data_IF_905256031089
#
_entry.id   IF_905256031089
#
_cell.length_a   1.000
_cell.length_b   1.000
_cell.length_c   1.000
_cell.angle_alpha   90.00
_cell.angle_beta   90.00
_cell.angle_gamma   90.00
#
_symmetry.space_group_name_H-M   'P 1'
#
loop_
_entity.id
_entity.type
_entity.pdbx_description
1 polymer ?
#
# COMPACT_ATOMS: atom_id res chain seq x y z
N UNK A 1 -2.02 12.59 -10.38
CA UNK A 1 -1.91 12.65 -8.99
C UNK A 1 -2.58 13.34 -7.86
N UNK A 2 -2.68 12.49 -6.74
CA UNK A 2 -3.86 12.32 -5.58
C UNK A 2 -3.53 13.79 -5.08
N UNK A 3 -4.70 13.64 -4.54
CA UNK A 3 -5.08 15.71 -4.08
C UNK A 3 -6.29 15.12 -2.41
N UNK A 4 -5.48 15.36 -1.36
CA UNK A 4 -6.34 15.59 -0.07
C UNK A 4 -6.47 17.06 0.05
N UNK A 5 -7.93 17.35 0.48
CA UNK A 5 -8.16 18.96 0.82
C UNK A 5 -9.09 18.55 2.05
N UNK A 6 -8.69 19.45 3.34
CA UNK A 6 -9.18 19.85 4.46
C UNK A 6 -9.62 18.18 5.15
N UNK A 7 -8.87 16.97 4.82
CA UNK A 7 -9.25 15.99 5.62
C UNK A 7 -9.61 16.05 6.95
N UNK A 8 -10.42 15.36 7.70
CA UNK A 8 -10.46 15.47 8.99
C UNK A 8 -10.66 13.55 9.36
N UNK A 9 -9.95 13.40 10.18
CA UNK A 9 -11.21 11.85 11.24
C UNK A 9 -10.87 12.09 12.50
N UNK A 10 -11.83 12.05 13.16
CA UNK A 10 -11.81 11.69 14.94
C UNK A 10 -12.21 10.04 15.25
N UNK A 11 -11.35 9.62 16.25
CA UNK A 11 -12.09 8.57 16.63
C UNK A 11 -12.17 8.95 18.09
N UNK A 12 -14.04 8.76 18.64
CA UNK A 12 -14.41 9.10 19.86
C UNK A 12 -14.07 10.73 19.61
N UNK A 13 -13.41 10.89 21.27
CA UNK A 13 -13.29 12.41 20.96
C UNK A 13 -11.77 13.23 20.97
N UNK A 14 -11.47 11.87 20.26
CA UNK A 14 -9.38 12.43 19.60
C UNK A 14 -9.81 12.85 18.29
N UNK A 15 -9.07 13.98 18.28
CA UNK A 15 -8.80 14.22 16.41
C UNK A 15 -7.49 13.55 16.04
N UNK A 16 -7.22 12.66 14.73
CA UNK A 16 -6.50 11.81 14.39
C UNK A 16 -5.30 12.98 13.58
N UNK A 17 -6.47 13.08 12.62
CA UNK A 17 -6.14 13.61 11.16
C UNK A 17 -6.93 15.02 11.54
N UNK A 18 -6.19 16.16 11.31
CA UNK A 18 -6.86 17.44 11.73
C UNK A 18 -6.75 18.72 10.36
N UNK A 19 -7.83 18.43 9.52
CA UNK A 19 -7.68 19.48 8.36
C UNK A 19 -6.39 18.92 7.30
N UNK A 20 -6.11 18.08 7.03
CA UNK A 20 -4.70 17.90 6.20
C UNK A 20 -5.04 17.90 4.87
N UNK A 21 -4.44 18.76 4.09
CA UNK A 21 -4.13 19.31 2.99
C UNK A 21 -2.83 18.77 2.35
N UNK A 22 -3.22 18.16 1.31
CA UNK A 22 -1.47 17.06 1.00
C UNK A 22 -1.85 16.96 -0.32
N UNK A 23 -0.68 16.90 -1.52
CA UNK A 23 -0.26 16.36 -2.80
C UNK A 23 0.62 16.12 -3.21
N UNK A 24 0.11 15.13 -4.05
CA UNK A 24 0.92 13.42 -4.58
C UNK A 24 1.04 13.34 -5.94
N UNK A 25 1.90 14.08 -6.76
CA UNK A 25 2.61 14.37 -7.93
C UNK A 25 2.44 12.37 -8.35
N UNK A 26 2.22 12.35 -9.72
CA UNK A 26 1.99 10.77 -9.96
C UNK A 26 3.38 10.87 -10.73
N UNK A 27 3.85 9.60 -9.99
CA UNK A 27 4.73 8.69 -10.28
C UNK A 27 6.00 9.07 -8.76
N UNK A 28 5.65 9.75 -8.04
CA UNK A 28 6.58 9.82 -7.00
C UNK A 28 6.19 9.18 -6.11
N UNK A 29 6.92 9.30 -4.75
CA UNK A 29 6.79 8.63 -3.26
C UNK A 29 6.70 9.47 -2.65
N UNK A 30 5.34 9.91 -1.84
CA UNK A 30 5.41 10.33 -0.58
C UNK A 30 5.77 9.46 0.86
N UNK A 31 6.54 9.68 1.18
CA UNK A 31 7.05 9.09 2.87
C UNK A 31 6.96 9.84 4.15
N UNK A 32 5.51 9.19 4.85
CA UNK A 32 4.72 9.93 6.14
C UNK A 32 6.17 9.77 7.12
N UNK A 33 6.25 10.19 7.60
CA UNK A 33 7.31 10.01 8.92
C UNK A 33 6.96 10.41 10.49
N UNK A 34 6.72 9.79 11.34
CA UNK A 34 6.68 10.24 12.56
C UNK A 34 6.24 9.09 13.90
N UNK A 35 6.23 9.48 15.09
CA UNK A 35 5.65 8.80 16.47
C UNK A 35 4.71 7.11 16.01
N UNK A 36 4.79 6.28 16.56
CA UNK A 36 3.46 5.48 16.67
C UNK A 36 2.28 6.52 17.01
N UNK A 37 1.20 6.11 16.99
CA UNK A 37 -0.01 6.44 17.08
C UNK A 37 -0.54 8.05 16.65
N UNK A 38 0.44 8.97 15.55
CA UNK A 38 0.46 9.71 15.15
C UNK A 38 -0.54 9.84 13.84
N UNK A 39 -1.09 9.02 13.79
CA UNK A 39 -2.54 8.92 12.85
C UNK A 39 -1.76 8.35 11.35
N UNK A 40 -1.33 7.86 11.57
CA UNK A 40 -0.32 7.14 9.85
C UNK A 40 -0.76 5.96 9.43
N UNK A 41 -1.32 5.12 10.15
CA UNK A 41 -1.98 4.28 9.44
C UNK A 41 -3.63 4.23 9.20
N UNK A 42 -3.99 5.33 9.81
CA UNK A 42 -5.11 5.96 9.98
C UNK A 42 -5.34 6.38 8.77
N UNK A 43 -4.27 7.49 8.70
CA UNK A 43 -4.90 8.20 6.78
C UNK A 43 -4.33 7.18 5.74
N UNK A 44 -3.58 6.53 5.92
CA UNK A 44 -3.64 4.97 4.71
C UNK A 44 -4.80 3.83 4.59
N UNK A 45 -5.11 4.28 5.47
CA UNK A 45 -7.07 3.49 5.43
C UNK A 45 -7.70 4.49 5.13
N UNK A 46 -8.09 5.27 5.79
CA UNK A 46 -8.66 6.25 4.73
C UNK A 46 -8.76 6.14 3.34
N UNK A 47 -7.33 6.54 2.81
CA UNK A 47 -7.21 6.72 1.70
C UNK A 47 -7.47 5.56 0.44
N UNK A 48 -7.31 4.10 1.48
CA UNK A 48 -7.81 3.12 0.98
C UNK A 48 -9.47 2.98 1.13
N UNK A 49 -10.42 3.63 1.49
CA UNK A 49 -11.38 3.22 1.91
C UNK A 49 -12.05 2.03 3.29
N UNK A 50 -10.97 1.42 3.91
CA UNK A 50 -10.66 1.07 4.60
C UNK A 50 -11.28 1.23 5.91
N UNK A 51 -11.09 2.53 6.27
CA UNK A 51 -11.72 3.88 7.22
C UNK A 51 -12.32 4.87 6.45
N UNK A 52 -13.88 5.46 7.10
CA UNK A 52 -14.14 6.34 6.83
C UNK A 52 -13.56 7.69 7.04
N UNK A 53 -13.87 8.73 6.26
CA UNK A 53 -13.39 10.22 6.87
C UNK A 53 -14.62 10.85 7.13
N UNK A 54 -14.50 11.54 8.38
CA UNK A 54 -15.32 12.67 8.81
C UNK A 54 -15.38 13.50 8.22
N UNK A 55 -14.78 14.56 7.56
CA UNK A 55 -14.72 15.70 6.21
C UNK A 55 -13.00 15.68 5.34
N UNK A 56 -13.48 16.54 4.63
CA UNK A 56 -12.46 16.58 3.28
C UNK A 56 -13.02 15.68 2.38
N UNK A 57 -12.12 16.39 1.37
CA UNK A 57 -12.15 15.46 -0.22
C UNK A 57 -11.36 14.74 -0.63
N UNK A 58 -11.42 13.78 -1.39
CA UNK A 58 -10.27 13.58 -1.67
C UNK A 58 -10.35 13.48 -3.56
N UNK A 59 -9.06 13.65 -4.45
CA UNK A 59 -9.13 13.16 -5.92
C UNK A 59 -8.07 13.25 -6.02
N UNK A 60 -8.57 12.13 -7.37
CA UNK A 60 -7.54 12.04 -8.15
C UNK A 60 -7.79 12.36 -9.70
N UNK A 61 -6.56 13.19 -10.15
CA UNK A 61 -6.49 13.75 -11.52
C UNK A 61 -7.68 14.94 -11.40
N UNK A 62 -7.63 15.94 -10.06
CA UNK A 62 -8.77 16.55 -10.24
C UNK A 62 -10.16 15.88 -9.98
N UNK A 63 -10.68 14.96 -10.30
CA UNK A 63 -12.11 14.37 -10.09
C UNK A 63 -12.09 14.06 -8.77
N UNK A 64 -12.99 14.45 -8.10
CA UNK A 64 -13.34 13.97 -6.56
C UNK A 64 -14.00 12.54 -6.57
N UNK A 65 -13.29 11.71 -6.02
CA UNK A 65 -13.76 10.22 -5.12
C UNK A 65 -14.25 9.66 -3.71
N UNK A 66 -14.89 8.95 -3.50
CA UNK A 66 -14.76 8.52 -1.85
C UNK A 66 -14.61 7.13 -1.95
N UNK A 67 -13.14 6.92 -1.56
CA UNK A 67 -13.02 5.75 -1.27
C UNK A 67 -13.90 4.27 -0.70
N UNK A 68 -14.22 4.86 0.37
CA UNK A 68 -15.37 4.02 1.13
C UNK A 68 -16.66 3.36 0.21
N UNK A 69 -17.02 4.50 -0.53
CA UNK A 69 -18.27 4.52 -2.01
C UNK A 69 -17.99 3.36 -2.95
N UNK A 70 -16.63 3.53 -3.15
CA UNK A 70 -16.39 2.79 -4.35
C UNK A 70 -16.32 1.28 -4.62
N UNK A 71 -16.82 0.74 -5.50
CA UNK A 71 -16.83 -1.19 -5.61
C UNK A 71 -15.42 -0.85 -5.56
N UNK A 72 -14.95 -2.22 -5.00
CA UNK A 72 -13.76 -2.69 -5.09
C UNK A 72 -13.16 -3.06 -6.33
N UNK A 73 -13.42 -2.84 -7.15
CA UNK A 73 -13.17 -3.05 -8.49
C UNK A 73 -12.45 -2.14 -8.87
N UNK A 74 -13.18 -0.70 -8.49
CA UNK A 74 -12.40 0.70 -8.92
C UNK A 74 -11.16 1.38 -7.35
N UNK A 75 -11.32 0.51 -7.24
CA UNK A 75 -10.19 1.16 -5.72
C UNK A 75 -8.84 1.89 -6.08
N UNK A 76 -8.71 3.12 -6.06
CA UNK A 76 -7.60 3.84 -5.84
C UNK A 76 -5.99 3.37 -5.70
N UNK A 77 -6.21 2.74 -4.71
CA UNK A 77 -5.41 3.00 -3.26
C UNK A 77 -5.15 1.23 -3.02
N UNK A 78 -4.23 0.30 -3.39
CA UNK A 78 -3.89 -0.85 -2.78
C UNK A 78 -2.79 -0.66 -1.71
N UNK A 79 -2.79 -1.31 -1.18
CA UNK A 79 -2.39 -1.69 0.29
C UNK A 79 -1.41 -2.78 0.84
N UNK A 80 -0.12 -2.24 1.29
CA UNK A 80 0.86 -3.68 1.87
C UNK A 80 0.92 -3.49 3.50
N UNK A 81 0.21 -3.97 3.95
CA UNK A 81 0.41 -4.29 5.81
C UNK A 81 1.74 -4.90 6.46
N UNK A 82 1.66 -4.24 7.32
CA UNK A 82 3.19 -4.59 8.02
C UNK A 82 2.99 -6.24 8.59
N UNK A 83 2.05 -6.63 8.93
CA UNK A 83 1.97 -8.10 8.81
C UNK A 83 1.55 -9.49 7.72
N UNK A 84 1.83 -7.92 6.42
CA UNK A 84 1.34 -9.17 4.95
C UNK A 84 -0.44 -9.60 5.04
N UNK A 85 -0.60 -9.84 5.66
CA UNK A 85 -2.15 -10.41 5.95
C UNK A 85 -2.67 -11.52 4.89
N UNK A 86 -1.95 -12.38 4.43
CA UNK A 86 -1.58 -13.40 4.18
C UNK A 86 -2.42 -14.61 4.28
N UNK A 87 -3.32 -15.04 3.49
CA UNK A 87 -4.39 -16.07 3.56
C UNK A 87 -3.70 -17.15 4.03
N UNK A 88 -3.36 -17.61 4.84
CA UNK A 88 -2.30 -18.46 5.16
C UNK A 88 -2.23 -20.19 4.76
N UNK A 89 -3.87 -20.36 4.49
CA UNK A 89 -4.95 -21.29 3.71
C UNK A 89 -4.68 -21.77 2.29
N UNK A 90 -4.45 -20.57 1.44
CA UNK A 90 -3.85 -20.17 0.09
C UNK A 90 -2.91 -20.30 -0.26
N UNK A 91 -2.31 -20.97 -1.18
CA UNK A 91 -1.16 -20.70 -2.05
C UNK A 91 -0.88 -19.20 -2.80
N UNK A 92 0.84 -19.47 -2.41
CA UNK A 92 1.19 -17.69 -3.09
C UNK A 92 0.42 -17.31 -4.47
N UNK A 93 0.11 -18.66 -5.34
CA UNK A 93 -1.11 -18.04 -6.88
C UNK A 93 -1.85 -17.84 -6.08
N UNK A 94 -2.63 -18.39 -5.14
CA UNK A 94 -4.14 -18.34 -4.83
C UNK A 94 -4.51 -16.67 -4.18
N UNK A 95 -3.21 -16.14 -3.35
CA UNK A 95 -3.43 -15.43 -2.28
C UNK A 95 -3.01 -14.34 -3.50
N UNK A 96 -2.86 -14.23 -4.91
CA UNK A 96 -2.58 -13.17 -5.61
C UNK A 96 -3.48 -12.93 -6.86
N UNK A 97 -4.30 -14.18 -6.85
CA UNK A 97 -5.10 -14.40 -8.01
C UNK A 97 -7.02 -14.18 -7.49
N UNK A 98 -7.06 -14.29 -6.38
CA UNK A 98 -8.70 -14.14 -5.72
C UNK A 98 -9.01 -13.06 -5.47
N UNK A 99 -8.63 -11.67 -5.38
CA UNK A 99 -9.67 -10.66 -5.81
C UNK A 99 -9.41 -9.98 -6.83
N UNK A 100 -8.27 -10.53 -8.11
CA UNK A 100 -8.44 -10.39 -9.70
C UNK A 100 -9.65 -10.91 -9.85
N UNK A 101 -10.03 -12.46 -9.37
CA UNK A 101 -11.16 -13.27 -9.98
C UNK A 101 -12.03 -12.60 -9.38
N UNK A 102 -12.34 -12.42 -7.92
CA UNK A 102 -13.52 -12.56 -7.29
C UNK A 102 -14.48 -11.07 -7.83
N UNK A 103 -13.05 -9.70 -7.77
CA UNK A 103 -13.61 -8.81 -7.71
C UNK A 103 -13.25 -7.99 -8.87
N UNK A 104 -12.24 -7.92 -9.60
CA UNK A 104 -12.52 -7.62 -11.17
C UNK A 104 -13.29 -8.23 -11.80
N UNK A 105 -13.49 -9.73 -11.62
CA UNK A 105 -13.70 -10.80 -12.50
C UNK A 105 -13.70 -10.99 -13.45
N UNK A 106 -11.77 -10.81 -13.70
CA UNK A 106 -10.95 -11.21 -14.38
C UNK A 106 -11.04 -13.25 -14.79
N UNK A 107 -11.00 -13.45 -16.05
CA UNK A 107 -10.57 -15.00 -16.45
C UNK A 107 -9.45 -15.53 -15.35
N UNK A 108 -9.67 -16.42 -14.94
CA UNK A 108 -8.93 -17.35 -13.79
C UNK A 108 -7.65 -17.42 -14.86
N UNK A 109 -7.65 -17.85 -15.73
CA UNK A 109 -6.36 -17.92 -17.05
C UNK A 109 -5.56 -16.82 -16.93
N UNK A 110 -6.49 -15.52 -17.20
CA UNK A 110 -5.69 -14.40 -17.51
C UNK A 110 -5.01 -13.93 -15.97
N UNK A 111 -5.83 -14.20 -14.79
CA UNK A 111 -5.65 -13.41 -13.83
C UNK A 111 -4.25 -14.55 -13.23
N UNK A 112 -3.79 -15.83 -13.81
CA UNK A 112 -3.23 -16.48 -13.18
C UNK A 112 -1.85 -16.47 -13.51
N UNK A 113 -2.21 -16.10 -14.81
CA UNK A 113 -0.95 -15.13 -16.35
C UNK A 113 0.11 -14.34 -15.43
N UNK A 114 -0.86 -13.49 -15.35
CA UNK A 114 -0.57 -11.87 -14.92
C UNK A 114 0.36 -11.91 -13.47
N UNK A 115 0.05 -12.84 -12.45
CA UNK A 115 0.03 -12.99 -11.56
C UNK A 115 1.33 -13.80 -11.15
N UNK A 116 1.47 -15.13 -12.28
CA UNK A 116 3.14 -15.36 -12.86
C UNK A 116 4.28 -14.49 -12.90
N UNK A 117 3.70 -13.26 -14.59
CA UNK A 117 4.66 -12.20 -14.30
C UNK A 117 4.96 -11.42 -13.19
N UNK A 118 4.41 -11.14 -12.26
CA UNK A 118 4.09 -10.52 -10.98
C UNK A 118 5.39 -11.26 -10.15
N UNK A 119 5.37 -12.29 -9.87
CA UNK A 119 6.02 -13.60 -9.28
C UNK A 119 7.49 -13.18 -9.74
N UNK A 120 7.27 -13.31 -11.16
CA UNK A 120 8.59 -13.29 -11.72
C UNK A 120 9.64 -11.95 -11.61
N UNK A 121 9.07 -11.02 -12.00
CA UNK A 121 9.50 -9.38 -11.62
C UNK A 121 9.75 -9.48 -10.34
N UNK A 122 9.47 -10.11 -9.07
CA UNK A 122 9.45 -9.77 -7.63
C UNK A 122 10.51 -11.10 -6.88
N UNK A 123 11.45 -11.67 -7.96
CA UNK A 123 11.80 -12.98 -7.33
C UNK A 123 11.42 -13.84 -7.13
N UNK A 124 10.19 -14.27 -7.13
CA UNK A 124 9.34 -15.27 -6.29
C UNK A 124 8.76 -16.57 -7.94
N UNK A 125 9.30 -16.77 -9.06
CA UNK A 125 9.47 -17.41 -9.76
C UNK A 125 9.70 -19.15 -8.55
N UNK A 126 8.58 -20.04 -9.20
CA UNK A 126 8.35 -21.32 -8.65
C UNK A 126 8.17 -21.03 -7.44
N UNK A 127 7.60 -20.24 -6.53
CA UNK A 127 6.98 -20.15 -5.54
C UNK A 127 5.36 -20.16 -5.53
N UNK A 128 4.76 -20.44 -6.67
CA UNK A 128 3.56 -20.12 -6.80
C UNK A 128 2.51 -21.12 -6.28
N UNK A 129 3.24 -22.68 -5.75
CA UNK A 129 2.57 -23.69 -5.03
C UNK A 129 2.49 -23.52 -3.56
N UNK A 130 3.89 -22.70 -3.08
CA UNK A 130 3.77 -22.26 -1.77
C UNK A 130 2.95 -21.99 -1.31
N UNK A 131 2.93 -22.23 0.38
CA UNK A 131 1.87 -21.50 1.57
C UNK A 131 3.09 -20.69 1.84
N UNK A 132 2.02 -19.30 2.74
CA UNK A 132 2.83 -18.71 3.63
C UNK A 132 3.26 -18.91 4.41
N UNK A 133 3.28 -19.89 5.53
CA UNK A 133 4.42 -20.76 6.54
C UNK A 133 5.51 -21.32 6.01
N UNK A 134 5.87 -21.24 4.72
CA UNK A 134 6.79 -21.47 3.86
C UNK A 134 7.89 -20.55 2.93
N UNK A 135 7.17 -19.66 3.35
CA UNK A 135 8.40 -18.22 3.03
C UNK A 135 8.74 -17.52 4.07
N UNK A 136 9.60 -16.88 3.89
CA UNK A 136 10.79 -16.34 4.61
C UNK A 136 9.27 -14.71 4.82
N UNK A 137 10.18 -13.37 5.68
CA UNK A 137 9.39 -12.61 5.72
C UNK A 137 9.92 -11.93 4.46
N UNK A 138 10.48 -11.56 4.00
CA UNK A 138 10.61 -10.58 2.37
C UNK A 138 10.59 -11.27 1.32
N UNK A 139 10.02 -12.92 1.79
CA UNK A 139 9.09 -13.78 0.57
C UNK A 139 7.36 -13.10 0.63
N UNK A 140 7.12 -12.98 1.84
CA UNK A 140 5.85 -12.54 2.38
C UNK A 140 5.64 -11.54 1.88
N UNK A 141 6.46 -10.58 2.20
CA UNK A 141 5.83 -9.37 1.97
C UNK A 141 6.20 -8.98 0.17
N UNK A 142 7.13 -9.65 -0.36
CA UNK A 142 7.02 -9.51 -2.07
C UNK A 142 5.18 -10.39 -2.55
N UNK A 143 4.95 -11.44 -1.70
CA UNK A 143 3.56 -11.81 -2.42
C UNK A 143 2.56 -11.11 -1.87
N UNK A 144 2.83 -10.22 -0.87
CA UNK A 144 1.74 -9.09 -0.16
C UNK A 144 1.77 -8.14 -0.93
N UNK A 145 2.91 -7.26 -1.86
CA UNK A 145 3.11 -6.68 -2.87
C UNK A 145 2.53 -6.94 -4.28
N UNK A 146 2.79 -8.36 -4.43
CA UNK A 146 1.89 -8.78 -5.81
C UNK A 146 0.76 -8.99 -5.77
N UNK A 147 -0.19 -8.94 -4.26
CA UNK A 147 -0.97 -8.91 -4.51
C UNK A 147 -2.18 -7.70 -4.79
N UNK A 148 -1.25 -7.17 -3.87
CA UNK A 148 -1.84 -5.36 -4.15
C UNK A 148 -1.49 -5.14 -5.83
N UNK A 149 -0.70 -5.42 -6.45
CA UNK A 149 -0.25 -4.45 -7.56
C UNK A 149 -1.65 -5.33 -8.64
N UNK A 150 -1.42 -6.96 -8.28
CA UNK A 150 -2.95 -7.09 -9.21
C UNK A 150 -3.81 -6.87 -9.29
N UNK A 151 -4.34 -6.17 -8.23
CA UNK A 151 -5.46 -5.33 -8.24
C UNK A 151 -5.25 -3.83 -9.20
N UNK A 152 -4.29 -3.84 -9.89
CA UNK A 152 -3.68 -2.71 -10.85
C UNK A 152 -4.30 -1.25 -10.12
N UNK A 153 -3.97 -0.72 -8.43
CA UNK A 153 -4.49 0.27 -8.46
C UNK A 153 -3.64 1.46 -8.78
N UNK A 154 -3.77 2.49 -8.61
CA UNK A 154 -3.10 4.15 -9.24
C UNK A 154 -2.40 4.51 -8.13
N UNK A 155 -2.26 4.24 -6.97
CA UNK A 155 -1.21 4.56 -5.52
C UNK A 155 -1.04 2.98 -5.24
N UNK A 156 -0.28 2.93 -4.53
CA UNK A 156 0.22 1.81 -4.06
C UNK A 156 0.71 2.17 -2.67
N UNK A 157 0.30 2.16 -1.20
CA UNK A 157 0.61 2.38 0.12
C UNK A 157 1.44 1.27 0.36
N UNK A 158 1.98 1.50 1.74
CA UNK A 158 3.08 0.68 2.48
C UNK A 158 2.74 0.80 4.02
N UNK A 159 2.39 0.45 4.71
CA UNK A 159 2.18 0.50 6.31
C UNK A 159 3.56 -0.09 7.21
N UNK A 160 4.53 0.49 7.07
CA UNK A 160 5.68 0.18 7.76
C UNK A 160 5.96 -1.44 7.56
N UNK A 161 6.70 -1.13 5.85
CA UNK A 161 7.17 -1.91 5.45
C UNK A 161 8.18 -2.50 5.17
N UNK A 162 9.41 -1.88 6.23
CA UNK A 162 10.62 -2.32 6.91
C UNK A 162 10.76 -2.83 8.50
N UNK A 163 9.79 -2.50 8.89
CA UNK A 163 8.94 -2.96 10.38
C UNK A 163 9.87 -4.57 10.39
N UNK A 164 10.67 -4.98 11.45
CA UNK A 164 10.82 -6.04 11.86
C UNK A 164 11.78 -7.41 11.05
N UNK A 165 12.27 -6.32 10.44
CA UNK A 165 13.07 -6.31 8.99
C UNK A 165 14.78 -6.73 9.49
N UNK A 166 15.78 -7.79 9.07
CA UNK A 166 16.59 -7.20 9.21
C UNK A 166 17.97 -6.69 8.01
N UNK A 167 18.41 -5.76 8.02
CA UNK A 167 18.71 -5.08 7.17
C UNK A 167 19.70 -5.49 5.77
N UNK A 168 19.37 -6.66 5.65
CA UNK A 168 19.48 -6.99 3.94
C UNK A 168 18.27 -7.34 3.09
N UNK A 169 17.02 -7.37 4.18
CA UNK A 169 15.65 -7.89 3.36
C UNK A 169 15.26 -6.03 3.95
N UNK A 170 15.67 -5.12 4.51
CA UNK A 170 15.73 -3.77 4.22
C UNK A 170 15.85 -3.30 2.74
N UNK A 171 17.04 -3.64 2.40
CA UNK A 171 16.99 -3.23 1.40
C UNK A 171 16.66 -3.54 0.23
N UNK A 172 16.24 -4.96 0.09
CA UNK A 172 15.13 -5.55 -0.66
C UNK A 172 13.62 -4.73 -0.98
N UNK A 173 13.23 -4.69 0.13
CA UNK A 173 12.25 -3.65 -0.01
C UNK A 173 12.29 -2.34 -0.20
N UNK A 174 13.59 -1.81 -0.50
CA UNK A 174 13.89 -0.49 -0.92
C UNK A 174 14.01 -0.62 -2.21
N UNK A 175 14.65 -1.65 -3.25
CA UNK A 175 14.83 -1.44 -4.22
C UNK A 175 13.74 -1.99 -4.89
N UNK A 176 12.81 -2.74 -4.29
CA UNK A 176 11.73 -2.94 -4.84
C UNK A 176 10.51 -1.68 -4.93
N UNK A 177 10.69 -0.94 -3.89
CA UNK A 177 10.17 0.50 -3.85
C UNK A 177 10.45 1.08 -4.87
N UNK A 178 11.71 1.43 -4.73
CA UNK A 178 12.55 2.49 -6.32
C UNK A 178 12.16 1.85 -7.24
N UNK A 179 12.40 0.95 -7.73
CA UNK A 179 11.73 -0.11 -9.59
C UNK A 179 10.24 0.62 -9.75
N UNK A 180 9.44 0.08 -8.63
CA UNK A 180 8.02 0.73 -9.06
C UNK A 180 7.95 2.47 -9.34
N UNK A 181 8.60 2.97 -8.46
CA UNK A 181 8.77 4.53 -9.16
C UNK A 181 9.53 4.83 -9.75
N UNK A 182 10.49 3.82 -10.17
CA UNK A 182 11.09 4.08 -11.76
C UNK A 182 10.10 3.21 -13.04
N UNK A 183 8.91 2.85 -12.70
CA UNK A 183 7.96 2.26 -13.49
C UNK A 183 6.16 3.53 -13.54
N UNK A 184 7.06 4.68 -12.77
CA UNK A 184 5.80 5.37 -12.82
C UNK A 184 4.58 5.42 -11.75
N UNK A 185 5.03 4.11 -11.08
CA UNK A 185 4.18 3.92 -9.86
C UNK A 185 3.83 4.98 -8.94
N UNK A 186 2.89 5.67 -8.64
CA UNK A 186 2.58 6.71 -7.41
C UNK A 186 2.55 6.09 -6.28
N UNK A 187 3.55 6.04 -5.52
CA UNK A 187 3.50 5.55 -3.74
C UNK A 187 3.09 6.20 -2.45
N UNK A 188 2.70 5.78 -1.33
CA UNK A 188 2.85 6.49 0.30
C UNK A 188 3.62 5.31 0.97
N UNK A 189 4.36 6.02 1.61
CA UNK A 189 4.89 4.77 2.31
C UNK A 189 4.76 5.61 3.99
N UNK A 190 4.41 4.75 4.77
CA UNK A 190 3.94 4.82 6.27
C UNK A 190 5.32 4.73 7.12
N UNK A 191 6.14 5.19 7.70
CA UNK A 191 7.14 4.53 8.48
C UNK A 191 7.41 5.66 10.08
N UNK A 192 8.12 4.95 10.89
CA UNK A 192 8.92 5.81 11.74
C UNK A 192 10.26 5.86 11.71
N UNK A 193 10.64 5.16 10.43
CA UNK A 193 12.67 5.16 10.12
C UNK A 193 13.03 5.83 9.25
N UNK A 194 13.30 7.42 9.49
CA UNK A 194 13.67 8.42 9.04
C UNK A 194 14.72 7.99 8.08
N UNK A 195 16.10 7.14 8.52
CA UNK A 195 16.64 6.49 7.75
C UNK A 195 16.65 6.40 6.26
N UNK A 196 15.33 5.32 6.73
CA UNK A 196 15.00 4.69 5.26
C UNK A 196 13.56 5.29 4.57
N UNK A 197 13.20 6.26 5.37
CA UNK A 197 12.68 7.69 4.64
C UNK A 197 12.82 8.31 3.93
N UNK A 198 14.20 9.00 4.25
CA UNK A 198 15.36 9.74 3.43
C UNK A 198 15.77 9.45 2.09
N UNK A 199 15.99 7.78 1.94
CA UNK A 199 16.13 7.04 1.00
C UNK A 199 15.54 6.95 -0.34
N UNK A 200 14.14 6.63 0.69
CA UNK A 200 13.03 6.40 -0.86
C UNK A 200 12.35 7.97 -1.42
N UNK A 201 12.29 8.29 -0.04
CA UNK A 201 11.38 9.85 -0.19
C UNK A 201 11.86 10.58 -1.66
N UNK A 202 10.69 11.05 -2.28
CA UNK A 202 10.54 12.29 -2.91
C UNK A 202 10.13 13.67 -3.15
N UNK A 203 8.41 13.41 -1.60
CA UNK A 203 8.38 14.19 -0.73
C UNK A 203 8.20 13.50 0.79
N UNK A 204 8.48 14.39 1.86
CA UNK A 204 8.50 14.25 3.14
C UNK A 204 7.14 14.65 4.04
N UNK A 205 6.66 13.77 4.82
CA UNK A 205 5.73 14.97 5.81
C UNK A 205 5.63 14.20 6.89
N UNK A 206 6.38 14.82 7.61
CA UNK A 206 6.65 15.11 9.03
C UNK A 206 5.10 15.22 9.68
N UNK A 207 4.40 13.93 10.97
CA UNK A 207 3.55 13.98 11.52
C UNK A 207 4.20 14.04 13.03
N UNK A 208 3.08 15.15 13.97
CA UNK A 208 3.42 14.82 15.48
C UNK A 208 2.50 14.37 15.95
N UNK A 209 2.80 13.38 17.05
CA UNK A 209 1.90 12.55 17.81
C UNK A 209 0.38 13.39 18.30
N UNK A 210 -0.39 12.35 17.95
CA UNK A 210 -1.74 12.68 18.56
C UNK A 210 -1.82 13.16 19.81
N UNK A 211 -2.77 14.45 20.08
CA UNK A 211 -2.40 14.97 21.52
C UNK A 211 -3.62 14.22 22.13
#
# INVERSE_FOLDING_TARGET
MLTIKNLTKHFDNRTIIDHLNLEIPEGKILTIVGPSGGGKTTLLRCLAGLETIDSGELLLDGVPFNPAEMDNADQVVGVVFQDFQLFPHLSVLENITLAPTLVLKEEKAKSQQEALELLEKLGLAGKEKLYPYQLSGGQKQRVALARALAMKPKVLGYDEPTSALDPALRQQVEEVILDLRKQGMTQIVVTHDMAFAEKIADNLLMVAPVQ
#
